data_IF_739699640666
#
_entry.id   IF_739699640666
#
_cell.length_a   1.000
_cell.length_b   1.000
_cell.length_c   1.000
_cell.angle_alpha   90.00
_cell.angle_beta   90.00
_cell.angle_gamma   90.00
#
_symmetry.space_group_name_H-M   'P 1'
#
loop_
_entity.id
_entity.type
_entity.pdbx_description
1 polymer ?
#
# COMPACT_ATOMS: atom_id res chain seq x y z
N UNK A 1 -17.97 -18.52 21.68
CA UNK A 1 -16.92 -17.69 21.39
C UNK A 1 -17.60 -16.59 20.73
N UNK A 2 -17.48 -15.43 21.33
CA UNK A 2 -18.05 -14.25 19.93
C UNK A 2 -16.80 -14.57 18.69
N UNK A 3 -17.29 -14.56 17.50
CA UNK A 3 -16.44 -14.56 16.42
C UNK A 3 -15.84 -13.35 16.61
N UNK A 4 -14.35 -13.54 16.19
CA UNK A 4 -13.04 -12.16 16.62
C UNK A 4 -13.89 -11.54 15.02
N UNK A 5 -14.21 -9.89 14.89
CA UNK A 5 -14.34 -9.05 13.87
C UNK A 5 -12.97 -8.05 13.66
N UNK A 6 -13.42 -7.83 12.04
CA UNK A 6 -12.10 -6.81 11.78
C UNK A 6 -12.64 -5.75 12.56
N UNK A 7 -11.30 -4.64 12.91
CA UNK A 7 -11.59 -3.70 13.32
C UNK A 7 -11.48 -2.24 12.42
N UNK A 8 -12.65 -1.40 12.98
CA UNK A 8 -12.93 -0.81 12.03
C UNK A 8 -11.85 0.49 12.08
N UNK A 9 -11.35 0.77 13.05
CA UNK A 9 -10.42 2.20 13.49
C UNK A 9 -9.09 1.11 13.63
N UNK A 10 -8.29 0.95 13.09
CA UNK A 10 -6.56 -0.01 13.23
C UNK A 10 -5.70 1.12 13.38
N UNK A 11 -5.40 0.90 14.72
CA UNK A 11 -4.23 2.01 15.76
C UNK A 11 -2.81 1.36 15.53
N UNK A 12 -1.67 2.39 15.38
CA UNK A 12 -0.65 2.33 14.71
C UNK A 12 0.27 3.21 16.00
N UNK A 13 0.71 3.20 17.24
CA UNK A 13 0.53 4.47 18.27
C UNK A 13 -0.20 5.19 18.37
N UNK A 14 0.14 6.55 17.67
CA UNK A 14 -0.77 7.78 17.53
C UNK A 14 -1.53 7.87 16.07
N UNK A 15 -1.54 6.59 15.51
CA UNK A 15 -1.86 7.13 13.90
C UNK A 15 -2.99 6.17 13.91
N UNK A 16 -4.62 6.58 13.29
CA UNK A 16 -5.65 5.63 13.28
C UNK A 16 -5.85 5.89 12.28
N UNK A 17 -6.13 4.71 11.61
CA UNK A 17 -6.68 4.62 10.44
C UNK A 17 -8.01 4.02 10.29
N UNK A 18 -8.88 4.88 9.71
CA UNK A 18 -10.20 4.60 9.53
C UNK A 18 -11.16 4.83 8.30
N UNK A 19 -12.08 5.14 7.61
CA UNK A 19 -12.83 5.55 6.42
C UNK A 19 -13.60 7.01 6.75
N UNK A 20 -13.68 7.23 8.34
CA UNK A 20 -14.40 8.71 8.21
C UNK A 20 -12.81 9.17 8.49
N UNK A 21 -11.55 9.20 9.70
CA UNK A 21 -10.77 9.68 10.04
C UNK A 21 -10.08 10.40 8.40
N UNK A 22 -9.25 11.40 9.01
CA UNK A 22 -7.99 11.65 7.68
C UNK A 22 -7.20 10.34 7.51
N UNK A 23 -7.00 10.79 6.23
CA UNK A 23 -6.36 10.14 5.32
C UNK A 23 -4.84 9.64 6.04
N UNK A 24 -4.45 8.38 5.91
CA UNK A 24 -3.16 8.10 6.06
C UNK A 24 -2.39 7.86 4.71
N UNK A 25 -1.30 8.48 4.74
CA UNK A 25 0.12 8.14 3.76
C UNK A 25 0.58 6.54 4.10
N UNK A 26 0.78 5.82 3.09
CA UNK A 26 1.77 4.90 2.79
C UNK A 26 2.56 5.20 1.70
N UNK A 27 3.48 5.50 1.97
CA UNK A 27 4.36 6.51 0.53
C UNK A 27 5.72 5.68 0.91
N UNK A 28 6.65 5.99 -0.08
CA UNK A 28 8.00 5.25 -0.30
C UNK A 28 8.66 5.37 -1.42
N UNK A 29 9.33 4.35 -1.57
CA UNK A 29 9.84 3.63 -2.95
C UNK A 29 9.52 2.03 -3.18
N UNK A 30 9.11 1.75 -4.53
CA UNK A 30 8.85 0.21 -4.88
C UNK A 30 9.46 -1.00 -4.24
N UNK A 31 10.81 -0.68 -4.44
CA UNK A 31 11.98 -1.41 -4.00
C UNK A 31 13.23 -0.87 -3.48
N UNK A 32 13.51 -1.68 -2.44
CA UNK A 32 15.25 -1.26 -2.16
C UNK A 32 16.29 -1.02 -3.18
N UNK A 33 16.55 0.12 -3.52
CA UNK A 33 17.80 0.25 -4.62
C UNK A 33 19.26 0.46 -4.17
N UNK A 34 19.02 1.45 -3.13
CA UNK A 34 20.05 1.40 -2.27
C UNK A 34 19.54 1.90 -0.81
N UNK A 35 20.36 1.73 -0.15
CA UNK A 35 20.20 2.59 1.54
C UNK A 35 20.50 4.45 1.42
N UNK A 36 21.06 4.67 0.92
CA UNK A 36 21.44 6.14 0.40
C UNK A 36 20.11 6.76 0.04
N UNK A 37 19.53 6.24 -1.28
CA UNK A 37 18.21 6.11 -2.16
C UNK A 37 16.98 6.17 -1.12
N UNK A 38 16.97 5.22 -0.49
CA UNK A 38 15.60 4.67 0.77
C UNK A 38 15.90 5.89 1.47
N UNK A 39 16.67 6.48 2.43
CA UNK A 39 17.01 7.25 2.92
C UNK A 39 16.72 8.61 2.85
N UNK A 40 17.14 9.25 1.23
CA UNK A 40 16.80 10.57 0.70
C UNK A 40 15.04 10.68 0.61
N UNK A 41 14.49 9.42 0.04
CA UNK A 41 13.30 9.13 -0.42
C UNK A 41 12.45 8.90 1.29
N UNK A 42 12.93 8.42 2.17
CA UNK A 42 11.94 8.76 3.39
C UNK A 42 11.79 9.78 3.94
N UNK A 43 13.41 10.81 3.93
CA UNK A 43 13.29 12.14 4.41
C UNK A 43 12.37 12.91 3.77
N UNK A 44 12.59 13.50 2.67
CA UNK A 44 11.59 13.93 1.60
C UNK A 44 10.29 14.07 2.30
N UNK A 45 9.43 12.01 2.26
CA UNK A 45 8.49 11.77 2.49
C UNK A 45 8.12 12.80 4.40
N UNK A 46 9.12 11.91 5.18
CA UNK A 46 8.97 12.70 6.67
C UNK A 46 8.51 14.21 6.46
N UNK A 47 9.25 15.07 6.10
CA UNK A 47 9.35 16.59 5.92
C UNK A 47 8.02 17.04 5.21
N UNK A 48 7.87 16.52 3.85
CA UNK A 48 6.34 17.04 3.68
C UNK A 48 4.98 16.51 4.51
N UNK A 49 5.31 15.51 5.02
CA UNK A 49 4.01 14.73 5.37
C UNK A 49 3.78 15.86 6.77
N UNK A 50 4.90 16.08 7.45
CA UNK A 50 5.34 16.70 9.05
C UNK A 50 4.54 18.00 8.19
N UNK A 51 5.08 18.97 7.38
CA UNK A 51 4.73 20.17 7.13
C UNK A 51 3.16 20.17 7.04
N UNK A 52 2.55 19.39 6.03
CA UNK A 52 1.39 18.85 5.62
C UNK A 52 0.19 18.79 6.85
N UNK A 53 0.91 17.86 7.82
CA UNK A 53 0.24 17.30 8.49
C UNK A 53 -0.59 16.27 8.74
N UNK A 54 0.09 14.72 7.36
CA UNK A 54 -0.18 14.02 6.93
C UNK A 54 0.59 12.31 7.72
N UNK A 55 -0.57 12.06 8.58
CA UNK A 55 0.07 10.73 9.28
C UNK A 55 0.67 9.53 8.20
N UNK A 56 2.14 9.34 8.52
CA UNK A 56 2.38 8.84 7.60
C UNK A 56 3.64 7.79 7.89
N UNK A 57 3.40 6.73 7.00
CA UNK A 57 4.02 5.50 6.86
C UNK A 57 5.05 4.86 6.13
N UNK A 58 7.00 5.00 5.86
CA UNK A 58 7.39 4.52 4.94
C UNK A 58 6.82 3.20 4.40
N UNK A 59 7.05 3.24 2.80
CA UNK A 59 6.74 1.67 2.56
C UNK A 59 8.03 1.73 1.19
N UNK A 60 8.74 0.20 1.37
CA UNK A 60 9.27 -0.16 0.14
C UNK A 60 9.54 -1.83 0.60
N UNK A 61 10.06 -2.74 -0.56
CA UNK A 61 9.90 -3.78 -0.99
C UNK A 61 11.61 -4.49 -0.54
N UNK A 62 11.65 -4.91 0.23
CA UNK A 62 12.94 -5.60 0.05
C UNK A 62 13.50 -6.58 -1.21
N UNK A 63 12.30 -7.64 -1.59
CA UNK A 63 12.40 -8.31 -2.89
C UNK A 63 11.44 -7.65 -3.82
N UNK A 64 11.90 -8.03 -5.07
CA UNK A 64 10.12 -8.26 -5.93
C UNK A 64 10.22 -9.36 -6.57
N UNK A 65 9.81 -10.49 -5.82
CA UNK A 65 9.71 -11.59 -6.62
C UNK A 65 8.69 -12.48 -7.19
N UNK A 66 7.93 -10.88 -8.07
CA UNK A 66 7.31 -11.66 -8.88
C UNK A 66 7.28 -11.12 -10.41
N UNK A 67 8.60 -10.31 -10.53
CA UNK A 67 9.09 -9.85 -11.61
C UNK A 67 8.75 -11.03 -13.12
N UNK A 68 8.85 -10.04 -14.30
CA UNK A 68 8.26 -10.80 -15.81
C UNK A 68 9.60 -11.08 -16.23
N UNK A 69 11.03 -10.60 -15.57
CA UNK A 69 12.17 -11.58 -15.98
C UNK A 69 13.03 -12.10 -14.98
N UNK A 70 13.67 -13.43 -15.32
CA UNK A 70 14.63 -13.50 -14.32
C UNK A 70 16.05 -12.76 -14.02
N UNK A 71 15.96 -11.81 -14.96
CA UNK A 71 17.32 -10.78 -14.88
C UNK A 71 17.17 -9.66 -14.45
N UNK A 72 15.85 -9.63 -14.01
CA UNK A 72 15.23 -8.01 -13.44
C UNK A 72 15.77 -7.56 -12.24
N UNK A 73 16.37 -6.61 -11.49
CA UNK A 73 16.32 -6.20 -10.19
C UNK A 73 15.49 -6.70 -9.59
N UNK A 74 15.59 -7.55 -8.29
CA UNK A 74 15.01 -7.88 -7.10
C UNK A 74 14.82 -6.90 -6.03
N UNK A 75 16.21 -6.41 -5.66
CA UNK A 75 16.03 -5.64 -4.30
C UNK A 75 17.33 -6.53 -3.38
N UNK A 76 17.93 -5.61 -2.14
CA UNK A 76 18.63 -6.43 -1.38
C UNK A 76 18.76 -7.96 -0.76
N UNK A 77 17.17 -8.56 -1.23
CA UNK A 77 16.95 -9.28 -0.10
C UNK A 77 16.64 -9.17 1.30
N UNK A 78 15.88 -10.38 2.01
CA UNK A 78 15.18 -9.77 3.34
C UNK A 78 16.05 -9.50 4.09
N UNK A 79 17.69 -10.34 4.62
CA UNK A 79 18.49 -9.85 6.13
C UNK A 79 18.85 -8.22 5.95
N UNK A 80 19.16 -7.99 4.23
CA UNK A 80 19.83 -6.80 4.23
C UNK A 80 18.84 -5.71 4.14
N UNK A 81 16.93 -6.43 3.64
CA UNK A 81 16.72 -5.53 3.06
C UNK A 81 15.84 -4.76 4.95
N UNK A 82 15.63 -5.75 5.66
CA UNK A 82 15.18 -5.46 7.28
C UNK A 82 16.26 -4.53 7.97
N UNK A 83 17.26 -4.54 7.80
CA UNK A 83 18.65 -3.83 8.50
C UNK A 83 18.34 -2.86 7.84
N UNK A 84 17.53 -2.22 6.91
CA UNK A 84 17.67 -1.06 5.60
C UNK A 84 16.66 -0.13 6.60
N UNK A 85 15.49 -1.08 6.28
CA UNK A 85 14.26 -0.87 7.12
C UNK A 85 14.42 -0.02 8.64
N UNK A 86 14.85 -1.15 9.59
CA UNK A 86 15.07 -1.05 10.59
C UNK A 86 15.94 0.90 11.01
N UNK A 87 16.88 0.89 10.58
CA UNK A 87 17.84 1.82 10.67
C UNK A 87 16.44 2.64 10.01
N UNK A 88 15.62 2.95 8.67
CA UNK A 88 15.34 4.11 8.44
C UNK A 88 14.04 4.46 9.66
N UNK A 89 13.31 3.13 10.00
CA UNK A 89 12.59 3.28 11.52
C UNK A 89 13.23 3.71 12.12
N UNK A 90 14.30 3.59 12.91
CA UNK A 90 14.93 4.48 13.93
C UNK A 90 15.73 6.03 13.78
N UNK A 91 15.94 5.75 12.56
CA UNK A 91 16.39 7.67 12.25
C UNK A 91 15.71 8.82 12.29
N UNK A 92 14.26 8.28 11.36
CA UNK A 92 13.19 8.94 11.33
C UNK A 92 12.40 9.23 12.39
N UNK A 93 12.33 7.84 12.84
CA UNK A 93 11.03 7.67 13.86
C UNK A 93 9.81 7.65 12.82
N UNK A 94 9.80 6.88 12.28
CA UNK A 94 8.23 6.22 11.25
C UNK A 94 8.15 4.81 11.65
N UNK A 95 6.68 4.84 10.95
CA UNK A 95 6.37 3.21 11.27
C UNK A 95 6.96 2.74 10.01
N UNK A 96 6.88 1.46 9.82
CA UNK A 96 7.30 0.80 8.44
C UNK A 96 6.30 -0.33 7.94
N UNK A 97 6.11 -0.08 6.32
CA UNK A 97 5.37 -1.10 5.82
C UNK A 97 6.27 -1.85 4.69
N UNK A 98 6.34 -3.33 4.62
CA UNK A 98 7.26 -4.01 3.88
C UNK A 98 6.06 -5.30 3.02
N UNK A 99 6.08 -5.36 2.15
CA UNK A 99 5.59 -6.87 1.83
C UNK A 99 6.06 -8.02 1.79
N UNK A 100 5.81 -9.25 2.00
CA UNK A 100 6.13 -10.84 2.32
C UNK A 100 5.75 -11.16 0.95
N UNK A 101 6.38 -12.49 0.75
CA UNK A 101 6.28 -13.93 -0.51
C UNK A 101 5.87 -15.06 0.13
N UNK A 102 6.52 -15.25 1.05
CA UNK A 102 6.67 -16.63 1.30
C UNK A 102 6.33 -16.77 3.23
N UNK A 103 5.69 -18.03 3.23
CA UNK A 103 4.76 -18.19 5.06
C UNK A 103 6.17 -17.66 5.99
N UNK A 104 7.13 -18.28 6.04
CA UNK A 104 8.52 -17.82 6.48
C UNK A 104 9.04 -16.54 6.46
N UNK A 105 9.10 -15.44 6.00
CA UNK A 105 9.33 -13.97 6.06
C UNK A 105 8.31 -13.32 7.19
N UNK A 106 7.12 -13.86 6.91
CA UNK A 106 6.34 -13.22 7.78
C UNK A 106 6.95 -12.82 9.52
N UNK A 107 7.34 -14.00 10.19
CA UNK A 107 7.78 -13.59 11.36
C UNK A 107 9.00 -12.69 11.41
N UNK A 108 10.24 -12.78 10.77
CA UNK A 108 10.91 -12.29 10.65
C UNK A 108 10.63 -10.64 10.33
N UNK A 109 9.85 -10.00 9.36
CA UNK A 109 9.56 -9.20 9.06
C UNK A 109 8.29 -8.50 9.98
N UNK A 110 7.95 -8.91 11.01
CA UNK A 110 7.53 -8.40 11.96
C UNK A 110 7.46 -7.80 13.00
N UNK A 111 8.78 -8.44 13.08
CA UNK A 111 9.92 -7.82 14.09
C UNK A 111 10.31 -6.27 13.55
N UNK A 112 10.60 -5.83 12.26
CA UNK A 112 10.90 -4.65 11.98
C UNK A 112 9.93 -3.98 11.90
N UNK A 113 8.74 -4.37 10.73
CA UNK A 113 7.50 -3.52 9.99
C UNK A 113 6.27 -3.79 11.07
N UNK A 114 6.11 -2.69 11.05
CA UNK A 114 4.46 -2.18 11.94
C UNK A 114 3.24 -2.76 11.18
N UNK A 115 3.87 -3.10 9.47
CA UNK A 115 2.41 -3.23 8.99
C UNK A 115 3.26 -4.58 7.92
N UNK A 116 2.96 -5.43 7.75
CA UNK A 116 2.98 -6.42 6.61
C UNK A 116 1.82 -6.35 5.49
N UNK A 117 2.51 -6.20 4.33
CA UNK A 117 2.10 -6.34 3.35
C UNK A 117 1.65 -7.12 2.28
N UNK A 118 0.29 -7.88 2.11
CA UNK A 118 0.19 -9.28 1.74
C UNK A 118 -0.25 -8.64 0.04
N UNK A 119 0.81 -9.71 -0.88
CA UNK A 119 1.05 -8.84 -2.09
C UNK A 119 -0.46 -9.13 -2.92
N UNK A 120 -0.78 -8.61 -4.04
CA UNK A 120 -2.33 -9.08 -4.74
C UNK A 120 -2.22 -10.64 -5.35
N UNK A 121 -1.14 -10.79 -6.24
CA UNK A 121 -1.12 -12.12 -6.86
C UNK A 121 -1.21 -13.45 -5.69
N UNK A 122 -0.48 -12.72 -4.36
CA UNK A 122 -0.53 -14.00 -3.03
C UNK A 122 -1.87 -13.84 -2.07
N UNK A 123 -3.02 -13.07 -2.90
CA UNK A 123 -4.08 -12.97 -1.33
C UNK A 123 -4.70 -14.23 -1.20
N UNK A 124 -4.60 -15.29 -1.90
CA UNK A 124 -5.55 -16.33 -1.81
C UNK A 124 -4.54 -17.53 -1.11
N UNK A 125 -3.16 -17.41 -1.20
CA UNK A 125 -2.40 -18.40 -0.69
C UNK A 125 -2.64 -18.21 0.76
N UNK A 126 -3.35 -19.54 1.61
CA UNK A 126 -3.65 -19.75 2.77
C UNK A 126 -2.30 -19.66 3.44
N UNK A 127 -1.70 -20.67 3.09
CA UNK A 127 -0.36 -20.63 4.26
C UNK A 127 -0.07 -19.44 4.64
N UNK A 128 0.49 -18.45 3.67
CA UNK A 128 0.94 -17.66 3.31
C UNK A 128 0.48 -16.09 4.20
N UNK A 129 -1.52 -16.06 4.43
CA UNK A 129 -1.75 -15.39 4.82
C UNK A 129 -2.20 -15.88 6.14
N UNK A 130 -2.06 -17.32 6.44
CA UNK A 130 -1.97 -17.59 8.25
C UNK A 130 -0.51 -17.22 8.41
N UNK A 131 0.24 -17.82 7.93
CA UNK A 131 1.45 -16.82 8.87
C UNK A 131 1.85 -15.34 9.04
N UNK A 132 1.07 -14.55 8.16
CA UNK A 132 1.69 -13.52 8.31
C UNK A 132 0.23 -13.21 9.56
N UNK A 133 -1.37 -13.90 9.56
CA UNK A 133 -2.34 -13.43 10.86
C UNK A 133 -1.61 -13.84 12.09
N UNK A 134 -0.58 -14.48 11.90
CA UNK A 134 -0.21 -15.19 13.16
C UNK A 134 0.54 -14.40 14.00
N UNK A 135 1.24 -13.40 13.05
CA UNK A 135 1.75 -12.38 13.83
C UNK A 135 1.44 -11.18 14.22
N UNK A 136 1.63 -10.22 15.23
CA UNK A 136 0.96 -8.87 15.85
C UNK A 136 0.80 -7.99 15.06
N UNK A 137 1.80 -7.90 13.60
CA UNK A 137 1.64 -6.87 12.81
C UNK A 137 0.36 -6.42 12.36
N UNK A 138 -0.12 -5.92 11.82
CA UNK A 138 -1.23 -4.61 10.77
C UNK A 138 -1.07 -5.78 9.47
N UNK A 139 -2.18 -6.15 9.44
CA UNK A 139 -1.99 -6.47 7.86
C UNK A 139 -2.63 -5.95 6.91
N UNK A 140 -1.82 -5.26 5.81
CA UNK A 140 -2.26 -4.74 4.31
C UNK A 140 -2.64 -5.67 3.58
N UNK A 141 -3.79 -6.26 3.22
CA UNK A 141 -4.45 -7.08 1.69
C UNK A 141 -4.56 -6.30 0.60
N UNK A 142 -3.20 -6.47 -0.42
CA UNK A 142 -3.91 -6.09 -2.08
C UNK A 142 -4.53 -6.69 -2.70
N UNK A 143 -5.55 -6.03 -2.83
CA UNK A 143 -7.02 -6.75 -3.42
C UNK A 143 -6.21 -7.19 -5.08
N UNK A 144 -6.52 -8.64 -4.96
CA UNK A 144 -5.94 -9.08 -6.49
C UNK A 144 -6.37 -8.65 -7.49
N UNK A 145 -6.14 -8.79 -8.78
CA UNK A 145 -6.47 -7.93 -9.83
C UNK A 145 -7.64 -9.18 -10.50
N UNK A 146 -8.01 -10.12 -10.50
CA UNK A 146 -8.39 -10.78 -10.39
C UNK A 146 -10.15 -11.23 -9.65
N UNK A 147 -9.77 -10.79 -8.51
CA UNK A 147 -11.09 -10.61 -7.45
C UNK A 147 -12.30 -9.88 -7.56
N UNK A 148 -13.05 -9.99 -7.21
CA UNK A 148 -14.02 -8.64 -7.08
C UNK A 148 -14.30 -8.36 -5.87
N UNK A 149 -14.37 -6.93 -5.64
CA UNK A 149 -14.49 -6.55 -4.20
C UNK A 149 -15.13 -6.89 -3.23
N UNK A 150 -16.28 -7.54 -3.25
CA UNK A 150 -17.26 -8.69 -2.28
C UNK A 150 -16.33 -9.51 -1.62
N UNK A 151 -15.66 -10.19 -2.83
CA UNK A 151 -14.83 -11.60 -2.43
C UNK A 151 -13.68 -11.55 -1.70
N UNK A 152 -13.04 -10.07 -1.43
CA UNK A 152 -12.36 -9.85 -0.27
C UNK A 152 -12.53 -10.22 1.01
N UNK A 153 -13.79 -10.21 1.71
CA UNK A 153 -14.43 -10.91 2.76
C UNK A 153 -13.54 -12.18 2.93
N UNK A 154 -12.99 -12.92 2.33
CA UNK A 154 -12.68 -14.53 2.53
C UNK A 154 -10.93 -14.36 2.94
N UNK A 155 -10.68 -13.28 2.52
CA UNK A 155 -8.90 -12.84 2.35
C UNK A 155 -9.16 -12.65 4.48
N UNK A 156 -9.74 -11.57 4.63
CA UNK A 156 -10.08 -11.01 5.91
C UNK A 156 -10.61 -12.21 6.86
N UNK A 157 -11.25 -13.10 6.91
CA UNK A 157 -11.85 -14.27 7.05
C UNK A 157 -10.76 -15.44 7.59
N UNK A 158 -9.95 -15.43 6.83
CA UNK A 158 -8.56 -16.33 7.07
C UNK A 158 -8.09 -15.68 8.44
N UNK A 159 -7.63 -14.20 8.21
CA UNK A 159 -7.09 -13.40 9.07
C UNK A 159 -7.44 -13.67 10.37
N UNK A 160 -8.93 -13.46 10.27
CA UNK A 160 -9.74 -13.57 11.61
C UNK A 160 -9.60 -14.63 12.26
N UNK A 161 -9.73 -15.74 11.22
CA UNK A 161 -10.11 -17.27 11.91
C UNK A 161 -8.32 -17.40 12.49
N UNK A 162 -7.50 -16.98 11.71
CA UNK A 162 -6.00 -17.10 12.66
C UNK A 162 -5.74 -15.91 13.66
N UNK A 163 -6.33 -15.40 14.12
CA UNK A 163 -6.73 -14.34 15.22
C UNK A 163 -6.05 -13.22 15.58
N UNK A 164 -5.86 -12.31 13.94
CA UNK A 164 -5.80 -11.51 13.68
C UNK A 164 -6.75 -10.48 12.86
N UNK A 165 -7.30 -9.16 13.23
CA UNK A 165 -8.68 -8.60 13.42
C UNK A 165 -7.84 -6.82 12.64
N UNK A 166 -6.31 -6.84 13.30
CA UNK A 166 -5.85 -5.61 12.26
C UNK A 166 -5.37 -5.77 10.92
N UNK A 167 -6.94 -5.27 10.36
CA UNK A 167 -7.14 -5.51 9.00
C UNK A 167 -6.60 -4.29 8.08
N UNK A 168 -6.02 -4.40 6.51
CA UNK A 168 -6.32 -3.20 5.65
C UNK A 168 -6.85 -3.53 4.28
N UNK A 169 -7.88 -3.53 3.75
CA UNK A 169 -8.24 -3.60 2.55
C UNK A 169 -7.28 -2.71 1.35
N UNK A 170 -6.52 -3.17 0.71
CA UNK A 170 -5.71 -2.21 -0.60
C UNK A 170 -6.38 -2.15 -1.69
N UNK A 171 -7.22 -1.42 -2.53
CA UNK A 171 -7.62 -1.37 -3.61
C UNK A 171 -6.18 -0.82 -4.88
N UNK A 172 -6.23 -1.78 -6.10
CA UNK A 172 -5.33 -1.50 -6.92
C UNK A 172 -5.53 -1.79 -8.53
N UNK A 173 -6.92 -1.65 -8.85
CA UNK A 173 -7.48 -1.64 -9.86
C UNK A 173 -7.65 -3.29 -10.15
N UNK A 174 -8.59 -3.66 -10.90
CA UNK A 174 -9.30 -5.05 -11.67
C UNK A 174 -8.68 -5.24 -12.84
N UNK A 175 -8.04 -6.07 -13.37
CA UNK A 175 -7.86 -6.71 -14.74
C UNK A 175 -9.55 -6.27 -15.78
N UNK A 176 -8.85 -5.74 -16.86
CA UNK A 176 -10.35 -5.56 -17.82
C UNK A 176 -9.66 -5.56 -18.98
N UNK A 177 -9.66 -6.89 -19.52
CA UNK A 177 -9.75 -7.28 -20.99
C UNK A 177 -7.97 -7.61 -20.97
N UNK A 178 -7.33 -7.39 -22.02
CA UNK A 178 -5.66 -7.60 -21.76
C UNK A 178 -4.82 -6.14 -21.61
N UNK A 179 -4.10 -6.70 -20.91
CA UNK A 179 -2.94 -5.26 -20.24
C UNK A 179 -3.21 -4.03 -19.92
N UNK A 180 -4.45 -4.00 -19.38
CA UNK A 180 -5.62 -2.82 -18.50
C UNK A 180 -5.54 -3.14 -17.59
N UNK A 181 -5.65 -2.39 -16.88
CA UNK A 181 -6.25 -1.98 -15.15
C UNK A 181 -7.60 -1.07 -15.12
N UNK A 182 -8.66 -1.31 -14.42
CA UNK A 182 -9.65 -0.49 -14.08
C UNK A 182 -10.00 -0.49 -12.42
N UNK A 183 -10.12 0.95 -11.88
CA UNK A 183 -10.59 0.64 -10.81
C UNK A 183 -12.39 1.36 -10.54
N UNK A 184 -12.67 0.28 -10.40
CA UNK A 184 -14.08 0.44 -9.99
C UNK A 184 -14.79 1.19 -8.50
N UNK A 185 -15.09 2.63 -8.96
CA UNK A 185 -15.27 3.24 -7.65
C UNK A 185 -16.06 2.99 -6.95
N UNK A 186 -17.24 2.65 -7.13
CA UNK A 186 -18.35 2.12 -6.47
C UNK A 186 -17.79 0.59 -5.55
N UNK A 187 -16.61 -0.12 -6.09
CA UNK A 187 -15.72 -1.26 -5.36
C UNK A 187 -15.29 -0.37 -4.14
N UNK A 188 -15.17 0.26 -4.11
CA UNK A 188 -14.60 1.38 -2.21
C UNK A 188 -15.81 1.13 -1.28
N UNK A 189 -17.19 1.52 -1.79
CA UNK A 189 -17.69 1.41 -1.14
C UNK A 189 -18.56 -0.13 -0.85
N UNK A 190 -18.20 -1.35 -1.33
CA UNK A 190 -18.73 -2.37 -1.14
C UNK A 190 -17.57 -2.62 0.08
N UNK A 191 -16.06 -2.41 -0.36
CA UNK A 191 -15.26 -2.61 0.63
C UNK A 191 -15.23 -2.06 1.94
N UNK A 192 -15.61 -1.06 2.40
CA UNK A 192 -15.91 -0.29 3.37
C UNK A 192 -17.29 -1.34 4.47
N UNK A 193 -18.06 -1.70 3.62
CA UNK A 193 -19.46 -2.65 4.43
C UNK A 193 -18.76 -3.70 4.91
N UNK A 194 -17.63 -3.96 4.84
CA UNK A 194 -16.94 -5.16 5.45
C UNK A 194 -16.38 -4.60 6.88
N UNK A 195 -16.53 -2.90 7.24
CA UNK A 195 -16.22 -2.52 8.62
C UNK A 195 -14.09 -2.51 8.35
N UNK A 196 -13.79 -2.26 7.74
CA UNK A 196 -11.94 -2.47 7.38
C UNK A 196 -11.66 -0.98 7.12
N UNK A 197 -10.64 -0.33 7.49
CA UNK A 197 -10.27 0.46 6.34
C UNK A 197 -9.53 0.48 5.33
N UNK A 198 -10.14 1.19 4.45
CA UNK A 198 -9.86 0.79 3.01
C UNK A 198 -8.44 1.92 2.18
N UNK A 199 -8.02 1.62 1.76
CA UNK A 199 -6.49 2.32 1.03
C UNK A 199 -6.91 2.08 -0.41
N UNK A 200 -6.30 2.82 -1.05
CA UNK A 200 -5.99 3.10 -2.29
C UNK A 200 -5.23 3.00 -2.81
N UNK A 201 -4.21 2.21 -3.80
CA UNK A 201 -2.86 2.46 -4.24
C UNK A 201 -2.90 2.65 -5.89
N UNK A 202 -2.86 4.02 -5.61
CA UNK A 202 -3.02 4.90 -7.19
C UNK A 202 -1.88 4.97 -7.86
N UNK A 203 -0.52 4.12 -7.41
CA UNK A 203 0.64 3.92 -8.38
C UNK A 203 0.23 2.71 -9.20
N UNK A 204 0.05 1.60 -8.53
CA UNK A 204 -0.14 0.22 -9.36
C UNK A 204 -1.43 -0.16 -10.04
N UNK A 205 -2.65 1.00 -9.45
CA UNK A 205 -3.63 0.66 -10.24
C UNK A 205 -3.50 1.06 -11.81
N UNK A 206 -2.50 1.96 -12.37
CA UNK A 206 -2.02 2.42 -13.50
C UNK A 206 -1.04 2.12 -14.24
N UNK A 207 -0.42 0.49 -13.39
CA UNK A 207 0.09 -0.50 -14.57
C UNK A 207 -0.21 -0.38 -15.69
N UNK A 208 0.08 -1.23 -16.49
CA UNK A 208 -0.06 -1.82 -17.28
C UNK A 208 0.41 -3.22 -17.77
N UNK A 209 -0.07 -4.09 -17.41
CA UNK A 209 0.67 -5.32 -16.98
C UNK A 209 1.44 -6.00 -18.83
N UNK A 210 2.41 -6.37 -18.56
CA UNK A 210 2.90 -7.35 -20.43
C UNK A 210 3.48 -5.77 -20.69
N UNK A 211 3.07 -4.34 -20.37
CA UNK A 211 3.13 -3.09 -21.31
C UNK A 211 4.48 -3.12 -22.17
N UNK A 212 5.89 -4.03 -21.54
CA UNK A 212 6.95 -3.80 -21.32
C UNK A 212 7.75 -5.16 -21.85
N UNK A 213 8.58 -5.50 -22.45
CA UNK A 213 9.52 -6.51 -22.75
C UNK A 213 10.02 -7.33 -20.99
N UNK A 214 10.41 -6.64 -20.23
CA UNK A 214 10.73 -7.41 -18.81
C UNK A 214 10.29 -6.26 -17.77
N UNK A 215 9.14 -5.46 -17.99
CA UNK A 215 8.65 -4.73 -16.73
C UNK A 215 7.03 -4.38 -17.31
N UNK A 216 6.05 -4.02 -16.21
CA UNK A 216 5.07 -3.31 -16.28
C UNK A 216 5.23 -1.83 -17.16
N UNK A 217 4.71 -2.07 -17.79
CA UNK A 217 4.47 -0.15 -18.63
C UNK A 217 3.44 0.47 -17.41
N UNK A 218 3.15 1.52 -17.59
CA UNK A 218 2.37 2.69 -16.49
C UNK A 218 1.76 3.82 -17.12
N UNK A 219 0.90 4.45 -16.21
CA UNK A 219 0.21 5.63 -17.10
C UNK A 219 0.24 7.00 -16.33
N UNK A 220 1.53 6.84 -15.62
CA UNK A 220 2.19 8.45 -14.72
C UNK A 220 1.61 9.37 -14.37
N UNK A 221 0.80 9.72 -15.92
CA UNK A 221 0.07 11.25 -16.21
C UNK A 221 -1.10 11.27 -15.68
N UNK A 222 -1.35 10.25 -15.35
CA UNK A 222 -3.15 10.18 -14.96
C UNK A 222 -2.87 9.74 -13.34
N UNK A 223 -1.96 9.85 -13.05
CA UNK A 223 -2.02 9.24 -11.30
C UNK A 223 -2.85 10.75 -10.79
N UNK A 224 -2.58 11.97 -10.97
CA UNK A 224 -3.74 12.94 -10.22
C UNK A 224 -4.80 12.81 -10.23
N UNK A 225 -5.40 12.30 -11.64
CA UNK A 225 -6.88 12.16 -11.97
C UNK A 225 -7.25 10.77 -11.00
N UNK A 226 -6.89 9.45 -11.20
CA UNK A 226 -7.09 8.47 -10.45
C UNK A 226 -6.89 9.31 -8.58
N UNK A 227 -6.00 9.51 -8.57
CA UNK A 227 -5.94 9.83 -6.91
C UNK A 227 -7.25 9.95 -6.48
N UNK A 228 -7.38 11.65 -7.37
CA UNK A 228 -8.37 12.48 -7.50
C UNK A 228 -9.91 12.02 -6.99
N UNK A 229 -10.07 10.96 -8.02
CA UNK A 229 -11.35 10.07 -7.94
C UNK A 229 -11.68 9.15 -7.12
N UNK A 230 -10.40 8.34 -6.99
CA UNK A 230 -10.62 7.09 -5.63
C UNK A 230 -10.61 8.08 -4.14
N UNK A 231 -10.15 8.96 -3.94
CA UNK A 231 -9.95 10.19 -2.69
C UNK A 231 -11.51 10.67 -2.40
N UNK A 232 -11.99 11.16 -3.72
CA UNK A 232 -13.72 11.79 -3.16
C UNK A 232 -14.01 10.74 -2.51
N UNK A 233 -13.99 9.37 -2.79
CA UNK A 233 -15.02 8.40 -2.25
C UNK A 233 -15.11 8.37 -0.68
N UNK A 234 -14.17 8.73 -0.03
CA UNK A 234 -13.53 9.34 1.24
C UNK A 234 -13.01 7.81 1.98
N UNK A 235 -11.85 8.03 2.02
CA UNK A 235 -10.82 6.49 2.18
C UNK A 235 -10.46 6.67 3.60
N UNK A 236 -9.65 5.96 3.83
CA UNK A 236 -8.88 5.34 5.25
C UNK A 236 -7.26 6.06 4.82
N UNK A 237 -6.97 5.76 3.42
CA UNK A 237 -5.80 5.97 3.28
C UNK A 237 -5.12 6.44 1.88
N UNK A 238 -3.69 6.19 1.61
CA UNK A 238 -3.28 6.32 0.05
C UNK A 238 -1.95 5.64 -0.04
N UNK A 239 -1.77 4.55 -0.66
CA UNK A 239 -0.63 4.18 -1.06
C UNK A 239 0.28 4.73 -2.41
N UNK A 240 1.20 5.32 -2.12
CA UNK A 240 1.74 6.04 -3.32
C UNK A 240 3.35 5.72 -3.25
N UNK A 241 3.96 5.45 -4.70
CA UNK A 241 5.35 4.99 -4.85
C UNK A 241 5.82 6.62 -5.73
N UNK A 242 6.75 7.04 -5.07
CA UNK A 242 7.64 8.13 -5.79
C UNK A 242 9.14 7.91 -5.71
N UNK A 243 9.90 8.41 -7.37
CA UNK A 243 11.10 8.32 -7.02
C UNK A 243 11.37 9.86 -7.48
N UNK A 244 12.74 10.19 -7.44
CA UNK A 244 13.65 11.17 -7.80
C UNK A 244 13.79 11.73 -9.36
N UNK A 245 14.10 10.34 -9.91
CA UNK A 245 14.20 10.09 -11.19
C UNK A 245 13.10 8.78 -11.64
N UNK A 246 11.99 8.65 -12.11
CA UNK A 246 11.24 7.81 -12.06
C UNK A 246 11.89 6.51 -13.54
N UNK A 247 12.36 7.48 -14.32
CA UNK A 247 13.20 7.20 -15.60
C UNK A 247 13.99 5.92 -15.34
N UNK A 248 14.97 6.21 -14.20
CA UNK A 248 15.90 5.18 -13.55
C UNK A 248 16.26 4.13 -12.77
N UNK A 249 14.34 4.43 -12.25
CA UNK A 249 13.97 3.55 -11.20
C UNK A 249 13.97 2.04 -11.31
N UNK A 250 14.36 1.28 -10.83
CA UNK A 250 14.58 -0.15 -10.86
C UNK A 250 13.33 -1.47 -11.07
N UNK A 251 12.14 -0.62 -10.56
CA UNK A 251 11.31 -1.47 -10.85
C UNK A 251 9.83 -0.52 -11.04
N UNK A 252 8.60 -0.40 -11.68
CA UNK A 252 7.71 0.19 -11.76
C UNK A 252 7.71 1.99 -12.17
N UNK A 253 9.13 1.99 -12.32
CA UNK A 253 9.19 3.62 -12.77
C UNK A 253 8.34 4.47 -13.96
N UNK A 254 7.30 3.92 -14.56
CA UNK A 254 6.81 4.43 -15.55
C UNK A 254 5.47 4.48 -14.93
N UNK A 255 4.87 4.13 -13.66
CA UNK A 255 3.66 4.71 -12.76
C UNK A 255 4.15 5.41 -11.20
N UNK A 256 5.54 5.71 -11.29
CA UNK A 256 5.87 5.89 -9.91
C UNK A 256 5.73 7.56 -10.25
N UNK A 257 5.55 8.32 -9.02
CA UNK A 257 5.02 9.72 -9.36
C UNK A 257 6.88 10.44 -8.71
N UNK A 258 6.76 11.23 -9.83
CA UNK A 258 7.98 12.29 -9.83
C UNK A 258 8.37 13.08 -8.02
N UNK A 259 9.31 12.68 -7.37
CA UNK A 259 9.54 13.12 -6.13
C UNK A 259 8.84 14.93 -5.87
N UNK A 260 9.52 15.45 -7.11
CA UNK A 260 9.17 17.06 -7.38
C UNK A 260 7.74 17.13 -7.01
N UNK A 261 7.09 16.29 -7.17
CA UNK A 261 5.25 16.76 -7.46
C UNK A 261 5.11 16.12 -6.03
N UNK A 262 5.77 15.74 -5.28
CA UNK A 262 4.64 14.87 -3.87
C UNK A 262 4.08 16.49 -3.22
N UNK A 263 4.75 17.21 -2.92
CA UNK A 263 4.35 17.85 -1.91
C UNK A 263 2.71 18.33 -2.67
N UNK A 264 3.01 19.09 -3.75
CA UNK A 264 1.93 19.87 -4.22
C UNK A 264 0.52 18.38 -4.79
N UNK A 265 1.29 17.69 -5.23
CA UNK A 265 -0.10 16.38 -4.85
C UNK A 265 -0.37 16.28 -3.66
N UNK A 266 -0.13 15.72 -2.82
CA UNK A 266 -0.41 15.44 -1.40
C UNK A 266 -1.30 16.65 -0.72
N UNK A 267 -0.74 17.81 -1.09
CA UNK A 267 -1.72 19.51 -0.37
C UNK A 267 -3.62 19.26 -0.85
N UNK A 268 -3.14 18.92 -2.33
CA UNK A 268 -4.12 18.62 -3.23
C UNK A 268 -5.42 17.88 -2.44
N UNK A 269 -4.43 16.03 -2.41
CA UNK A 269 -5.58 15.49 -1.99
C UNK A 269 -5.91 15.74 -0.10
N UNK A 270 -4.97 16.64 0.46
CA UNK A 270 -5.43 16.63 1.99
C UNK A 270 -6.69 17.47 1.75
N UNK A 271 -6.58 18.56 0.81
CA UNK A 271 -8.01 19.36 1.02
C UNK A 271 -9.04 18.91 0.12
N UNK A 272 -9.32 17.99 -0.58
CA UNK A 272 -9.92 17.16 -1.38
C UNK A 272 -10.50 16.28 -0.03
N UNK A 273 -9.84 15.37 0.61
CA UNK A 273 -10.04 14.46 1.89
C UNK A 273 -10.77 15.25 2.81
N UNK A 274 -10.38 16.73 3.48
CA UNK A 274 -11.37 17.15 4.14
C UNK A 274 -12.67 17.62 3.62
N UNK A 275 -12.81 17.98 2.64
CA UNK A 275 -14.01 18.39 1.95
C UNK A 275 -15.26 17.40 1.19
N UNK A 276 -14.69 16.07 1.55
CA UNK A 276 -15.64 15.12 1.51
C UNK A 276 -16.06 14.53 2.70
N UNK A 277 -15.22 14.29 3.55
CA UNK A 277 -15.19 13.79 5.11
C UNK A 277 -16.58 14.84 5.83
N UNK A 278 -16.13 16.45 5.33
CA UNK A 278 -16.98 17.24 5.83
C UNK A 278 -18.85 17.26 5.45
N UNK A 279 -19.29 16.36 4.22
CA UNK A 279 -20.17 16.31 4.02
C UNK A 279 -20.84 15.35 4.58
N UNK A 280 -22.41 15.88 5.02
CA UNK A 280 -23.09 15.35 5.02
C UNK A 280 -23.67 13.89 4.51
N UNK A 281 -23.93 12.44 5.11
CA UNK A 281 -24.44 11.33 4.45
C UNK A 281 -25.54 11.90 4.47
N UNK A 282 -25.62 11.90 2.56
CA UNK A 282 -27.42 11.34 2.49
C UNK A 282 -27.75 9.83 2.43
N UNK A 283 -29.16 9.71 2.76
CA UNK A 283 -29.55 8.49 2.65
C UNK A 283 -30.54 7.75 1.31
#
# INVERSE_FOLDING_TARGET
MSQLKPQEIVRLGDIQMANHLPFVLFGGMNVLESKDLAFEIAETYVDICTRLGIPYVFKASFDKANRSSLNSFRGPGLDKGLEWLADIKKHFNVPIITDVHEPYQAAPVAEVADIIQLPAFLSRQTDLVEAMAKTDAIINIKKAQFLAPHEMRHILHKCLEAGNDKLIICERGSAFGYNNLVVDMLGFDIMKEMNVPVFFDVTHALQTPGGRADSAGGRRAQITTLARAGMATGLAGLFLEAHPDPEKAKCDGPCALRMSQLEPFLAQLKELDTLVKGFEKLD
#
